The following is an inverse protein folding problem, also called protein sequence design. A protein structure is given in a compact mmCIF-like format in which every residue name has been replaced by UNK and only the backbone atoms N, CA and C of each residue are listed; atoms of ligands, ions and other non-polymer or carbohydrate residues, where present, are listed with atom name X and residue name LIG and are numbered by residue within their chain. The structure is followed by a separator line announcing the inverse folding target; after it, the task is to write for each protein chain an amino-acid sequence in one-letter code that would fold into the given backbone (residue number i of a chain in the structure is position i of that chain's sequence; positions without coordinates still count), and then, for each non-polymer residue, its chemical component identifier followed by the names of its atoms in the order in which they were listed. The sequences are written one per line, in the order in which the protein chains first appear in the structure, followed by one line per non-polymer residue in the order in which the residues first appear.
data_IF_878054902087
#
_entry.id   IF_878054902087
#
_cell.length_a   1.000
_cell.length_b   1.000
_cell.length_c   1.000
_cell.angle_alpha   90.00
_cell.angle_beta   90.00
_cell.angle_gamma   90.00
#
_symmetry.space_group_name_H-M   'P 1'
#
loop_
_entity.id
_entity.type
_entity.pdbx_description
1 polymer ?
#
# COMPACT_ATOMS: atom_id res chain seq x y z
N UNK A 1 23.36 70.59 140.06
CA UNK A 1 23.35 72.02 139.46
C UNK A 1 23.93 71.58 138.06
N UNK A 2 22.90 71.49 137.08
CA UNK A 2 22.04 72.37 136.68
C UNK A 2 21.66 71.43 134.82
N UNK A 3 20.56 70.44 134.86
CA UNK A 3 19.85 70.12 133.61
C UNK A 3 19.51 71.07 132.60
N UNK A 4 20.69 70.80 130.91
CA UNK A 4 20.20 71.27 130.28
C UNK A 4 19.46 70.06 129.29
N UNK A 5 18.21 70.24 129.84
CA UNK A 5 17.08 69.02 128.97
C UNK A 5 17.31 69.55 127.11
N UNK A 6 17.96 68.93 126.28
CA UNK A 6 17.53 68.68 124.86
C UNK A 6 16.21 68.23 124.58
N UNK A 7 15.46 69.31 124.55
CA UNK A 7 14.18 68.80 123.20
C UNK A 7 14.57 68.00 122.64
N UNK A 8 14.57 66.88 122.22
CA UNK A 8 14.78 65.90 121.37
C UNK A 8 13.23 65.86 120.49
N UNK A 9 12.76 66.65 119.43
CA UNK A 9 11.69 66.94 118.48
C UNK A 9 12.08 65.85 117.58
N UNK A 10 11.31 64.63 118.56
CA UNK A 10 11.41 63.86 117.65
C UNK A 10 10.39 64.14 116.44
N UNK A 11 10.66 64.60 115.41
CA UNK A 11 9.99 64.72 114.42
C UNK A 11 9.64 63.42 113.52
N UNK A 12 8.39 62.16 113.74
CA UNK A 12 7.85 61.44 113.34
C UNK A 12 7.34 61.73 112.22
N UNK A 13 7.94 62.29 110.80
CA UNK A 13 7.72 61.79 110.03
C UNK A 13 6.89 60.62 109.16
N UNK A 14 5.19 60.74 108.82
CA UNK A 14 4.64 59.98 108.58
C UNK A 14 4.62 59.61 106.90
N UNK A 15 5.40 58.88 106.60
CA UNK A 15 5.27 58.68 104.97
C UNK A 15 4.10 58.14 104.88
N UNK A 16 3.34 58.51 104.45
CA UNK A 16 2.06 57.74 103.98
C UNK A 16 2.37 57.17 102.75
N UNK A 17 1.84 55.61 103.07
CA UNK A 17 2.73 55.10 101.49
C UNK A 17 1.15 54.60 100.54
N UNK A 18 1.42 54.80 99.95
CA UNK A 18 0.44 55.01 98.78
C UNK A 18 0.08 53.22 98.34
N UNK A 19 -1.05 52.86 98.00
CA UNK A 19 -1.45 51.44 97.90
C UNK A 19 -1.02 50.87 96.66
N UNK A 20 -0.64 51.58 95.99
CA UNK A 20 0.22 51.37 94.63
C UNK A 20 -0.14 51.46 93.73
N UNK A 21 0.08 50.83 92.39
CA UNK A 21 -0.70 50.88 91.23
C UNK A 21 0.01 49.98 90.46
N UNK A 22 -1.47 49.37 90.17
CA UNK A 22 -1.12 48.11 89.38
C UNK A 22 -1.04 47.81 87.40
N UNK A 23 -0.38 47.79 87.46
CA UNK A 23 0.03 47.94 85.58
C UNK A 23 -0.46 46.72 85.12
N UNK A 24 -1.70 46.67 84.41
CA UNK A 24 -2.43 45.29 83.28
C UNK A 24 -2.20 45.42 82.26
N UNK A 25 -1.50 44.60 81.65
CA UNK A 25 -1.45 44.29 80.18
C UNK A 25 -3.01 42.78 79.83
N UNK A 26 -3.64 43.48 79.25
CA UNK A 26 -4.56 42.49 78.82
C UNK A 26 -5.11 42.61 77.24
N UNK A 27 -5.48 41.47 77.32
CA UNK A 27 -5.54 41.10 75.42
C UNK A 27 -7.25 41.81 75.70
N UNK A 28 -7.08 42.57 74.40
CA UNK A 28 -8.14 43.21 74.15
C UNK A 28 -9.59 42.49 73.82
N UNK A 29 -9.65 41.18 72.76
CA UNK A 29 -10.48 40.75 72.10
C UNK A 29 -11.23 39.61 73.73
N UNK A 30 -10.62 38.64 74.68
CA UNK A 30 -10.89 38.11 75.40
C UNK A 30 -11.13 38.65 76.66
N UNK A 31 -10.66 39.65 77.19
CA UNK A 31 -10.60 40.53 78.61
C UNK A 31 -9.11 39.81 79.35
N UNK A 32 -8.51 38.96 79.21
CA UNK A 32 -7.35 37.95 79.77
C UNK A 32 -6.21 39.25 80.05
N UNK A 33 -6.09 39.17 81.40
CA UNK A 33 -4.88 39.53 81.66
C UNK A 33 -3.55 38.76 81.76
N UNK A 34 -2.66 39.10 80.49
CA UNK A 34 -1.60 38.57 79.91
C UNK A 34 -0.23 38.53 80.65
N UNK A 35 -0.22 40.19 81.48
CA UNK A 35 0.88 40.10 82.43
C UNK A 35 0.20 41.42 83.94
N UNK A 36 0.56 41.05 84.89
CA UNK A 36 0.40 42.23 85.76
C UNK A 36 1.67 42.81 86.32
N UNK A 37 2.10 44.10 86.70
CA UNK A 37 2.91 44.62 87.40
C UNK A 37 2.33 45.22 88.28
N UNK A 38 3.29 45.30 89.99
CA UNK A 38 2.88 46.50 90.40
C UNK A 38 4.15 46.94 91.31
N UNK A 39 3.60 48.44 91.50
CA UNK A 39 4.80 49.36 91.79
C UNK A 39 4.17 50.49 92.74
N UNK A 40 4.92 50.39 94.04
CA UNK A 40 4.35 51.15 94.96
C UNK A 40 5.59 51.84 95.37
N UNK A 41 4.89 52.71 96.19
CA UNK A 41 5.55 54.48 96.94
C UNK A 41 5.02 55.38 97.70
N UNK A 42 5.79 56.39 97.90
CA UNK A 42 5.15 57.49 99.01
C UNK A 42 4.04 58.21 97.66
N UNK A 43 3.08 58.56 98.81
CA UNK A 43 2.23 59.66 98.15
C UNK A 43 2.90 60.89 97.59
N UNK A 44 2.12 61.03 96.45
CA UNK A 44 2.33 62.39 95.20
C UNK A 44 4.03 61.56 94.43
N UNK A 45 4.50 60.74 94.47
CA UNK A 45 5.70 60.30 93.80
C UNK A 45 5.23 59.84 92.29
N UNK A 46 6.02 59.95 91.14
CA UNK A 46 5.37 59.82 90.55
C UNK A 46 5.69 58.57 89.47
N UNK A 47 4.93 57.61 89.20
CA UNK A 47 5.38 56.48 88.27
C UNK A 47 5.55 56.32 87.08
N UNK A 48 6.53 55.59 86.42
CA UNK A 48 6.19 55.71 84.91
C UNK A 48 5.94 54.38 84.17
N UNK A 49 4.82 54.38 82.93
CA UNK A 49 4.45 52.93 82.99
C UNK A 49 4.80 52.79 81.52
N UNK A 50 4.97 51.51 80.81
CA UNK A 50 5.35 51.60 79.30
C UNK A 50 4.25 50.42 79.07
N UNK A 51 4.39 49.98 77.46
CA UNK A 51 3.76 48.75 76.79
C UNK A 51 5.21 48.24 77.25
N UNK A 52 4.25 46.58 76.97
CA UNK A 52 5.64 46.00 76.70
C UNK A 52 5.82 44.29 75.65
N UNK A 53 6.53 43.82 75.34
CA UNK A 53 6.40 42.94 74.16
C UNK A 53 5.99 41.82 74.90
N UNK A 54 5.54 41.39 74.34
CA UNK A 54 3.99 39.92 74.63
C UNK A 54 4.43 39.10 73.48
N UNK A 55 4.84 37.98 73.47
CA UNK A 55 4.95 37.13 72.45
C UNK A 55 3.84 37.31 71.82
N UNK A 56 3.62 36.57 70.83
CA UNK A 56 2.09 36.81 69.92
C UNK A 56 0.99 37.83 70.27
N UNK A 57 1.85 38.88 70.93
CA UNK A 57 0.87 40.42 70.98
C UNK A 57 1.23 41.06 70.07
N UNK A 58 0.15 42.14 69.80
CA UNK A 58 0.76 43.47 69.51
C UNK A 58 -0.04 44.56 70.22
N UNK A 59 0.83 45.71 70.99
CA UNK A 59 0.25 46.90 72.18
C UNK A 59 -1.06 47.45 71.05
N UNK A 60 -2.21 47.41 71.31
CA UNK A 60 -2.91 48.57 69.94
C UNK A 60 -4.02 50.12 71.32
N UNK A 61 -3.64 49.66 72.40
CA UNK A 61 -3.87 50.87 72.94
C UNK A 61 -3.44 51.22 74.57
N UNK A 62 -2.84 52.37 74.40
CA UNK A 62 -2.11 53.08 75.75
C UNK A 62 -3.01 53.60 76.58
N UNK A 63 -2.98 53.76 78.34
CA UNK A 63 -3.71 54.45 78.76
C UNK A 63 -3.31 56.38 78.26
N UNK A 64 -4.09 56.74 78.31
CA UNK A 64 -4.42 58.19 78.57
C UNK A 64 -2.97 59.12 78.82
N UNK A 65 -2.80 58.33 80.58
CA UNK A 65 -1.52 59.03 80.75
C UNK A 65 -1.01 57.68 81.23
N UNK A 66 0.80 57.68 81.02
CA UNK A 66 1.52 56.99 81.52
C UNK A 66 2.18 57.14 82.25
N UNK A 67 2.20 58.42 82.81
CA UNK A 67 2.78 58.63 84.14
C UNK A 67 1.95 58.72 85.15
N UNK A 68 1.56 58.66 86.30
CA UNK A 68 0.95 58.34 87.57
C UNK A 68 0.93 58.98 88.54
N UNK A 69 0.85 60.02 88.84
CA UNK A 69 0.95 60.25 91.08
C UNK A 69 0.40 59.66 91.75
N UNK A 70 1.19 58.74 92.54
CA UNK A 70 1.01 57.50 93.33
C UNK A 70 -0.22 58.69 94.62
N UNK A 71 -1.58 57.87 94.65
CA UNK A 71 -2.23 58.60 95.66
C UNK A 71 -2.76 57.44 96.77
N UNK A 72 -3.74 57.64 97.70
CA UNK A 72 -4.00 56.36 98.72
C UNK A 72 -4.43 55.03 98.17
N UNK A 73 -5.42 55.31 97.38
CA UNK A 73 -6.24 54.36 96.77
C UNK A 73 -5.02 53.53 96.05
N UNK A 74 -5.61 52.26 95.90
CA UNK A 74 -5.08 51.65 94.62
C UNK A 74 -5.53 52.42 93.32
N UNK A 75 -4.19 52.37 92.36
CA UNK A 75 -4.49 53.15 91.03
C UNK A 75 -4.42 51.75 90.02
N UNK A 76 -5.13 51.71 89.12
CA UNK A 76 -4.90 50.79 87.97
C UNK A 76 -4.77 50.98 86.60
N UNK A 77 -3.50 51.01 85.80
CA UNK A 77 -3.46 51.50 84.31
C UNK A 77 -3.42 50.22 83.59
N UNK A 78 -4.01 50.50 82.15
CA UNK A 78 -4.29 49.19 81.77
C UNK A 78 -3.60 49.59 80.09
N UNK A 79 -2.93 48.79 79.73
CA UNK A 79 -2.04 48.34 77.89
C UNK A 79 -2.93 47.18 77.80
N UNK A 80 -3.53 48.05 76.40
CA UNK A 80 -4.67 46.53 75.44
C UNK A 80 -3.71 45.80 74.39
N UNK A 81 -3.68 45.18 74.52
CA UNK A 81 -2.89 44.17 73.44
C UNK A 81 -3.79 43.24 72.39
N UNK A 82 -3.91 43.08 70.80
CA UNK A 82 -4.50 42.32 70.58
C UNK A 82 -3.52 41.04 69.86
N UNK A 83 -4.05 39.80 70.10
CA UNK A 83 -3.01 38.58 69.79
C UNK A 83 -3.25 38.68 67.90
N UNK A 84 -2.21 38.23 67.38
CA UNK A 84 -1.83 38.03 65.88
C UNK A 84 -1.43 37.13 65.66
N UNK A 85 -1.73 36.04 64.80
CA UNK A 85 -1.34 34.91 63.85
C UNK A 85 -0.96 35.00 62.76
N UNK A 86 0.23 34.05 62.59
CA UNK A 86 0.99 33.50 61.31
C UNK A 86 -0.19 33.35 59.83
N UNK A 87 0.32 33.80 58.75
CA UNK A 87 -0.46 33.28 57.63
C UNK A 87 0.57 32.98 56.78
N UNK A 88 0.84 31.44 56.29
CA UNK A 88 2.25 31.08 55.25
C UNK A 88 1.64 30.68 53.92
N UNK A 89 1.84 31.71 53.21
CA UNK A 89 1.27 30.78 51.55
C UNK A 89 2.72 30.35 51.44
N UNK A 90 2.10 28.74 50.41
CA UNK A 90 3.34 28.31 49.62
C UNK A 90 2.87 28.21 48.15
N UNK A 91 3.72 27.66 47.35
CA UNK A 91 3.13 27.22 45.94
C UNK A 91 4.17 26.10 45.35
N UNK A 92 3.71 25.35 45.43
CA UNK A 92 4.00 23.69 45.13
C UNK A 92 3.73 22.93 44.27
N UNK A 93 4.52 22.02 43.73
CA UNK A 93 4.85 21.46 42.52
C UNK A 93 3.93 20.11 42.93
N UNK A 94 2.84 19.54 42.58
CA UNK A 94 1.98 18.49 43.10
C UNK A 94 2.01 17.27 42.87
N UNK A 95 3.32 17.31 41.50
CA UNK A 95 3.85 15.57 41.61
C UNK A 95 5.48 15.58 42.25
N UNK A 96 6.05 16.48 42.64
CA UNK A 96 7.51 16.68 43.46
C UNK A 96 7.12 16.96 44.99
N UNK A 97 6.32 17.50 45.30
CA UNK A 97 5.86 18.20 46.40
C UNK A 97 7.01 18.91 46.86
N UNK A 98 7.61 20.32 46.26
CA UNK A 98 8.48 20.79 46.71
C UNK A 98 8.12 22.30 46.00
N UNK A 99 8.65 22.79 46.64
CA UNK A 99 8.47 24.60 46.00
C UNK A 99 8.66 25.22 45.08
N UNK A 100 8.20 25.99 44.36
CA UNK A 100 8.33 26.15 42.97
C UNK A 100 8.49 27.53 42.35
N UNK A 101 7.98 28.73 43.75
CA UNK A 101 7.98 29.83 44.13
C UNK A 101 8.27 30.50 45.27
N UNK A 102 8.81 31.74 45.60
CA UNK A 102 8.82 32.61 47.02
C UNK A 102 7.57 32.02 47.55
N UNK A 103 7.98 31.68 49.04
CA UNK A 103 7.15 31.52 50.02
C UNK A 103 6.37 33.28 50.11
N UNK A 104 5.46 33.05 50.68
CA UNK A 104 4.76 34.61 51.24
C UNK A 104 4.66 34.04 53.05
N UNK A 105 5.21 35.00 53.89
CA UNK A 105 4.69 35.01 55.50
C UNK A 105 4.21 36.29 55.61
N UNK A 106 3.22 36.52 56.41
CA UNK A 106 2.55 37.89 56.79
C UNK A 106 2.04 37.62 58.13
N UNK A 107 1.94 38.79 59.19
CA UNK A 107 1.02 38.51 60.34
C UNK A 107 0.08 39.58 60.53
N UNK A 108 -1.11 39.05 60.78
CA UNK A 108 -2.56 39.70 60.93
C UNK A 108 -2.93 39.34 62.71
N UNK A 109 -3.48 40.82 63.51
CA UNK A 109 -4.12 40.98 63.91
C UNK A 109 -5.09 39.37 64.26
N UNK A 110 -6.01 38.81 65.44
CA UNK A 110 -6.80 38.83 65.42
C UNK A 110 -8.47 39.50 64.96
N UNK A 111 -9.26 38.40 64.21
CA UNK A 111 -10.59 39.36 63.57
C UNK A 111 -10.13 39.78 62.46
N UNK A 112 -9.18 40.28 62.08
CA UNK A 112 -8.37 40.83 60.85
C UNK A 112 -9.21 40.22 59.63
N UNK A 113 -9.50 40.53 58.93
CA UNK A 113 -9.47 39.84 56.75
C UNK A 113 -8.24 39.52 56.37
N UNK A 114 -8.11 38.45 55.78
CA UNK A 114 -7.37 38.19 54.83
C UNK A 114 -7.40 37.63 53.15
N UNK A 115 -6.79 37.82 52.85
CA UNK A 115 -6.87 37.40 50.97
C UNK A 115 -5.40 36.69 50.72
N UNK A 116 -6.03 35.70 49.78
CA UNK A 116 -3.86 35.54 49.23
C UNK A 116 -4.28 34.95 47.89
N UNK A 117 -3.80 34.83 46.89
CA UNK A 117 -3.28 34.68 45.24
C UNK A 117 -2.42 33.38 45.37
N UNK A 118 -2.98 32.84 44.23
CA UNK A 118 -2.32 32.01 42.99
C UNK A 118 -1.05 32.68 42.36
N UNK A 119 -0.10 32.32 42.34
CA UNK A 119 0.92 33.67 40.98
C UNK A 119 0.93 32.82 39.94
N UNK A 120 1.16 33.54 38.97
CA UNK A 120 1.64 32.94 37.25
C UNK A 120 3.13 32.49 37.88
N UNK A 121 2.99 31.43 37.62
CA UNK A 121 4.50 30.68 37.25
C UNK A 121 4.83 30.13 35.92
N UNK A 122 6.32 30.92 35.54
CA UNK A 122 6.50 30.21 34.07
C UNK A 122 6.52 29.10 33.70
N UNK A 123 6.29 28.03 33.37
CA UNK A 123 6.10 27.11 32.82
C UNK A 123 5.58 25.74 34.06
N UNK A 124 4.37 26.56 34.23
CA UNK A 124 3.75 25.76 35.62
C UNK A 124 2.20 26.09 35.02
N UNK A 125 1.16 25.41 35.97
CA UNK A 125 -0.40 25.77 35.39
C UNK A 125 -0.60 25.31 36.75
N UNK A 126 -1.60 26.41 36.97
CA UNK A 126 -2.22 26.06 38.62
C UNK A 126 -3.44 25.19 38.58
N UNK A 127 -3.35 24.34 39.70
CA UNK A 127 -4.06 22.65 39.57
C UNK A 127 -5.48 22.97 40.68
N UNK A 128 -4.67 23.59 42.10
CA UNK A 128 -5.84 23.37 43.12
C UNK A 128 -5.20 23.80 44.70
N UNK A 129 -5.78 24.63 45.40
CA UNK A 129 -5.63 25.18 46.46
C UNK A 129 -5.93 23.97 47.87
N UNK A 130 -5.37 24.31 48.54
CA UNK A 130 -5.53 23.87 49.86
C UNK A 130 -5.23 24.81 51.29
N UNK A 131 -6.01 24.82 52.31
CA UNK A 131 -6.11 25.93 53.11
C UNK A 131 -7.41 26.53 52.43
N UNK A 132 -7.77 28.23 53.73
CA UNK A 132 -9.02 28.85 53.16
C UNK A 132 -7.95 30.00 52.45
N UNK A 133 -8.30 30.64 51.13
CA UNK A 133 -7.31 31.55 50.54
C UNK A 133 -7.74 33.12 51.04
N UNK A 134 -9.03 32.72 51.82
CA UNK A 134 -9.84 34.48 52.12
C UNK A 134 -10.57 34.24 53.74
N UNK A 135 -10.68 34.75 54.54
CA UNK A 135 -11.26 34.87 55.49
C UNK A 135 -10.60 35.85 56.83
N UNK A 136 -11.14 35.28 57.91
CA UNK A 136 -10.73 36.50 58.77
C UNK A 136 -9.84 35.08 59.61
N UNK A 137 -8.85 36.07 60.26
CA UNK A 137 -7.63 35.93 61.18
C UNK A 137 -8.24 35.36 62.31
N UNK A 138 -8.09 33.90 62.85
CA UNK A 138 -8.54 32.60 63.98
C UNK A 138 -7.50 31.97 64.56
N UNK A 139 -6.50 31.69 63.73
CA UNK A 139 -5.83 30.95 64.27
C UNK A 139 -4.30 31.02 62.97
N UNK A 140 -3.44 30.54 63.05
CA UNK A 140 -2.51 30.45 62.18
C UNK A 140 -2.59 29.90 61.06
N UNK A 141 -2.59 30.71 60.31
CA UNK A 141 -2.86 30.13 58.65
C UNK A 141 -2.24 29.61 57.89
N UNK A 142 -2.28 28.27 56.43
CA UNK A 142 -1.29 27.78 55.96
C UNK A 142 -2.58 27.43 54.40
N UNK A 143 -1.89 28.15 54.01
CA UNK A 143 -2.30 27.97 52.03
C UNK A 143 -1.54 27.73 51.40
N UNK A 144 -1.81 26.65 50.37
CA UNK A 144 -1.12 25.89 49.39
C UNK A 144 -1.42 25.72 48.05
N UNK A 145 -0.92 27.00 46.98
CA UNK A 145 -1.46 26.87 45.77
C UNK A 145 -0.20 25.69 45.00
N UNK A 146 -1.54 24.39 44.69
CA UNK A 146 -0.75 23.19 43.97
C UNK A 146 -0.53 23.46 42.12
N UNK A 147 0.69 23.43 41.69
CA UNK A 147 0.65 23.28 40.41
C UNK A 147 1.33 22.33 39.73
N UNK A 148 0.96 21.85 38.53
CA UNK A 148 1.58 20.87 37.47
C UNK A 148 2.41 21.90 36.65
N UNK A 149 3.63 21.17 36.11
CA UNK A 149 4.57 21.71 35.12
C UNK A 149 4.05 21.30 34.07
N UNK A 150 4.31 22.28 32.71
CA UNK A 150 3.82 22.34 31.49
C UNK A 150 4.76 21.74 30.37
N UNK A 151 4.57 20.89 29.62
CA UNK A 151 5.78 20.11 29.11
C UNK A 151 4.34 19.66 27.66
N UNK A 152 5.98 19.52 26.78
CA UNK A 152 5.08 18.96 25.16
C UNK A 152 5.58 17.58 25.00
N UNK A 153 4.67 17.06 23.62
CA UNK A 153 4.93 16.13 23.53
C UNK A 153 4.90 16.13 21.43
N UNK A 154 6.21 15.97 20.88
CA UNK A 154 6.41 16.27 19.85
C UNK A 154 6.04 15.07 19.19
N UNK A 155 5.36 14.51 18.14
CA UNK A 155 5.20 13.74 17.11
C UNK A 155 5.42 13.72 15.97
N UNK A 156 7.06 12.73 15.08
CA UNK A 156 7.05 13.30 13.94
C UNK A 156 6.48 11.92 13.53
N UNK A 157 6.36 11.79 12.14
CA UNK A 157 6.41 10.78 10.97
C UNK A 157 6.94 11.40 10.05
N UNK A 158 7.84 9.60 9.96
CA UNK A 158 9.64 9.98 9.13
C UNK A 158 9.18 8.98 7.71
N UNK A 159 10.04 9.23 6.66
CA UNK A 159 9.85 8.41 5.55
C UNK A 159 11.46 7.91 6.24
N UNK A 160 11.28 6.46 6.52
CA UNK A 160 12.48 5.98 7.23
C UNK A 160 14.19 5.64 5.96
N UNK A 161 13.49 6.21 4.70
CA UNK A 161 15.16 5.79 3.85
C UNK A 161 15.67 6.68 3.41
N UNK A 162 14.71 8.50 3.57
CA UNK A 162 15.17 9.74 3.40
C UNK A 162 15.59 10.60 4.81
N UNK A 163 14.83 10.02 6.02
CA UNK A 163 14.57 10.75 6.99
C UNK A 163 13.67 12.04 6.66
N UNK A 164 13.00 12.14 5.64
CA UNK A 164 11.99 13.18 5.29
C UNK A 164 11.10 13.29 6.47
N UNK A 165 10.57 14.05 6.62
CA UNK A 165 9.13 14.15 7.55
C UNK A 165 8.00 14.03 6.55
N UNK A 166 7.42 13.25 6.75
CA UNK A 166 6.04 13.15 6.17
C UNK A 166 5.07 14.28 6.98
N UNK A 167 4.89 14.18 8.20
CA UNK A 167 4.27 15.06 9.03
C UNK A 167 4.57 15.49 10.37
N UNK A 168 4.51 16.28 11.37
CA UNK A 168 4.13 16.44 12.75
C UNK A 168 3.68 16.90 13.77
N UNK A 169 3.50 16.54 14.61
CA UNK A 169 2.52 17.30 15.45
C UNK A 169 3.34 17.46 16.76
N UNK A 170 2.68 19.02 17.24
CA UNK A 170 3.31 19.62 19.09
C UNK A 170 1.82 19.70 19.57
N UNK A 171 2.11 19.13 20.87
CA UNK A 171 1.16 18.84 21.82
C UNK A 171 1.15 19.14 23.06
N UNK A 172 0.87 20.57 23.53
CA UNK A 172 1.04 20.81 24.88
C UNK A 172 -0.01 19.85 26.16
N UNK A 173 1.07 19.74 27.37
CA UNK A 173 0.24 19.08 28.13
C UNK A 173 0.51 19.08 29.24
N UNK A 174 -0.15 19.02 30.79
CA UNK A 174 0.80 18.69 32.21
C UNK A 174 1.15 17.43 32.76
N UNK A 175 1.91 17.68 33.70
CA UNK A 175 2.90 16.54 33.69
C UNK A 175 2.02 15.77 34.46
N UNK A 176 1.91 14.00 34.36
CA UNK A 176 0.94 13.12 34.41
C UNK A 176 -0.08 12.89 33.81
N UNK A 177 -0.56 13.90 32.78
CA UNK A 177 -1.69 13.73 32.11
C UNK A 177 -1.21 12.57 31.05
N UNK A 178 -2.55 12.19 30.51
CA UNK A 178 -1.83 10.93 29.65
C UNK A 178 -2.21 11.31 28.35
N UNK A 179 -1.69 11.19 27.35
CA UNK A 179 -1.27 11.61 25.98
C UNK A 179 -1.46 10.09 25.19
N UNK A 180 -2.47 10.01 23.93
CA UNK A 180 -2.43 8.83 22.97
C UNK A 180 -1.56 8.91 21.98
N UNK A 181 -1.13 8.12 21.35
CA UNK A 181 0.14 7.86 20.24
C UNK A 181 -0.50 7.13 19.14
N UNK A 182 -1.00 7.99 18.35
CA UNK A 182 -1.45 7.58 17.08
C UNK A 182 -0.40 7.55 16.11
N UNK A 183 -0.78 6.64 14.60
CA UNK A 183 -0.16 5.95 13.95
C UNK A 183 -0.98 6.80 12.61
N UNK A 184 -0.87 7.59 11.48
CA UNK A 184 -1.55 7.84 10.25
C UNK A 184 -1.12 7.14 9.35
N UNK A 185 -1.96 6.98 8.32
CA UNK A 185 -2.04 6.84 6.85
C UNK A 185 -1.33 7.93 6.31
N UNK A 186 -0.60 7.20 5.44
CA UNK A 186 0.20 8.07 4.09
C UNK A 186 0.26 7.12 2.90
N UNK A 187 -0.50 8.51 1.70
CA UNK A 187 -0.70 8.05 0.85
C UNK A 187 0.70 7.20 0.10
N UNK A 188 0.24 5.99 -0.41
CA UNK A 188 2.05 5.27 -0.64
C UNK A 188 3.13 4.97 0.39
N UNK A 189 2.52 4.39 1.46
CA UNK A 189 4.03 4.27 2.79
C UNK A 189 3.01 3.54 3.47
N UNK A 190 3.62 2.49 3.89
CA UNK A 190 3.60 1.53 5.07
C UNK A 190 4.50 1.97 6.53
N UNK A 191 3.41 1.64 7.49
CA UNK A 191 3.77 1.96 8.76
C UNK A 191 4.80 0.52 8.97
N UNK A 192 6.42 0.77 9.46
CA UNK A 192 7.66 -0.11 9.97
C UNK A 192 7.65 -0.02 11.21
N UNK A 193 8.21 1.09 11.63
CA UNK A 193 8.44 0.89 13.02
C UNK A 193 8.08 2.28 13.87
N UNK A 194 8.05 2.04 15.34
CA UNK A 194 7.34 3.40 16.40
C UNK A 194 7.35 2.88 17.46
N UNK A 195 6.89 3.94 18.49
CA UNK A 195 6.43 3.16 19.74
C UNK A 195 5.76 2.15 20.13
N UNK A 196 6.19 1.31 20.87
CA UNK A 196 5.42 -0.03 21.34
C UNK A 196 3.92 0.76 21.79
N UNK A 197 4.15 1.10 23.01
CA UNK A 197 3.15 1.94 23.56
C UNK A 197 1.65 2.67 22.74
N UNK A 198 0.90 2.24 23.33
CA UNK A 198 -0.31 3.06 22.20
C UNK A 198 -0.97 4.69 23.53
N UNK A 199 -0.21 4.62 24.34
CA UNK A 199 -0.36 5.98 25.12
C UNK A 199 1.03 6.08 26.39
N UNK A 200 1.72 7.02 26.28
CA UNK A 200 2.27 7.76 27.29
C UNK A 200 1.93 8.94 28.17
N UNK A 201 2.64 9.59 29.39
CA UNK A 201 2.60 10.60 29.97
C UNK A 201 3.28 11.64 29.52
N UNK A 202 2.39 12.78 29.83
CA UNK A 202 3.64 13.93 29.84
C UNK A 202 4.63 14.03 31.10
N UNK A 203 5.89 14.07 30.73
CA UNK A 203 6.70 13.90 31.55
C UNK A 203 7.03 15.63 31.86
N UNK A 204 8.15 16.09 33.07
CA UNK A 204 8.83 17.11 33.69
C UNK A 204 9.63 17.84 32.24
N UNK A 205 9.49 16.96 31.52
CA UNK A 205 10.67 17.31 30.14
C UNK A 205 9.69 17.08 28.93
N UNK A 206 9.92 17.99 28.00
CA UNK A 206 9.12 17.68 26.36
C UNK A 206 9.70 16.51 26.14
N UNK A 207 9.07 15.95 25.49
CA UNK A 207 8.98 14.28 24.49
C UNK A 207 9.33 13.73 23.43
N UNK A 208 9.84 13.86 22.13
CA UNK A 208 9.86 13.38 21.00
C UNK A 208 9.69 11.82 20.69
N UNK A 209 8.54 11.59 19.67
CA UNK A 209 8.15 10.54 19.44
C UNK A 209 8.39 10.43 17.79
N UNK A 210 8.68 9.09 17.47
CA UNK A 210 9.18 9.11 16.01
C UNK A 210 8.48 7.70 15.40
N UNK A 211 7.21 8.00 14.06
CA UNK A 211 6.91 6.78 13.81
C UNK A 211 7.32 7.00 12.36
N UNK A 212 8.20 5.63 12.02
CA UNK A 212 8.76 5.69 10.27
C UNK A 212 7.85 4.70 9.95
N UNK A 213 7.84 5.05 8.35
CA UNK A 213 7.35 4.98 7.11
C UNK A 213 8.47 4.32 5.79
N UNK A 214 7.66 3.63 5.36
CA UNK A 214 8.69 3.07 3.88
C UNK A 214 7.46 3.39 3.06
N UNK A 215 7.71 3.49 1.61
CA UNK A 215 7.39 3.65 0.52
C UNK A 215 6.80 2.50 -0.05
N UNK A 216 5.42 2.42 -0.97
CA UNK A 216 5.14 1.79 -1.56
C UNK A 216 5.34 2.21 -3.31
N UNK A 217 5.67 1.35 -3.91
CA UNK A 217 5.93 1.47 -5.15
C UNK A 217 4.47 0.18 -6.09
N UNK A 218 3.59 0.19 -6.83
CA UNK A 218 3.16 -0.82 -7.86
C UNK A 218 4.50 -1.37 -8.83
N UNK A 219 4.74 -2.79 -8.89
CA UNK A 219 5.05 -3.61 -10.11
C UNK A 219 4.16 -4.09 -10.81
N UNK A 220 4.35 -3.66 -12.33
CA UNK A 220 3.29 -4.14 -13.23
C UNK A 220 3.67 -4.37 -14.29
N UNK A 221 3.55 -5.96 -14.29
CA UNK A 221 3.67 -6.81 -15.31
C UNK A 221 2.80 -6.91 -16.38
N UNK A 222 2.84 -6.39 -17.65
CA UNK A 222 1.79 -6.67 -18.46
C UNK A 222 2.27 -7.57 -19.72
N UNK A 223 1.06 -8.26 -20.11
CA UNK A 223 1.23 -9.53 -20.97
C UNK A 223 0.83 -8.94 -22.90
N UNK A 224 1.13 -8.85 -23.01
CA UNK A 224 0.47 -7.92 -24.15
C UNK A 224 0.72 -8.91 -26.02
N UNK A 225 -0.34 -8.93 -26.35
CA UNK A 225 -0.05 -9.16 -28.03
C UNK A 225 0.42 -8.16 -28.86
N UNK A 226 1.54 -8.62 -29.26
CA UNK A 226 2.37 -7.90 -30.78
C UNK A 226 1.64 -7.24 -31.64
N UNK A 227 1.02 -8.14 -31.69
CA UNK A 227 0.46 -7.63 -33.51
C UNK A 227 -0.57 -7.02 -33.50
N UNK A 228 -1.59 -6.02 -32.12
CA UNK A 228 -2.81 -5.51 -32.02
C UNK A 228 -2.33 -4.57 -30.91
N UNK A 229 -1.53 -4.86 -30.10
CA UNK A 229 -1.22 -4.15 -28.38
C UNK A 229 -2.49 -4.69 -27.37
N UNK A 230 -3.13 -6.02 -27.38
CA UNK A 230 -4.19 -6.42 -26.44
C UNK A 230 -3.25 -6.86 -25.36
N UNK A 231 -3.75 -6.03 -24.43
CA UNK A 231 -3.62 -6.41 -22.93
C UNK A 231 -4.38 -8.34 -22.61
N UNK A 232 -3.31 -8.77 -22.73
CA UNK A 232 -3.79 -10.68 -22.62
C UNK A 232 -3.90 -10.52 -21.11
N UNK A 233 -2.73 -10.19 -20.18
CA UNK A 233 -3.06 -10.26 -19.11
C UNK A 233 -2.27 -9.12 -18.18
N UNK A 234 -2.48 -8.48 -16.67
CA UNK A 234 -1.51 -7.90 -15.62
C UNK A 234 -1.68 -7.88 -14.50
N UNK A 235 -0.43 -8.41 -13.80
CA UNK A 235 0.17 -8.55 -12.51
C UNK A 235 0.35 -7.07 -11.92
N UNK A 236 -0.64 -6.59 -10.79
CA UNK A 236 -0.12 -5.31 -10.32
C UNK A 236 0.25 -5.94 -8.72
N UNK A 237 1.24 -5.79 -8.42
CA UNK A 237 2.29 -5.84 -6.96
C UNK A 237 2.75 -4.78 -6.09
N UNK A 238 2.36 -4.68 -5.05
CA UNK A 238 2.30 -3.02 -4.41
C UNK A 238 3.89 -4.13 -3.15
N UNK A 239 4.79 -3.24 -3.68
CA UNK A 239 5.72 -3.49 -3.08
C UNK A 239 7.10 -2.55 -2.31
N UNK A 240 7.24 -2.70 -1.13
CA UNK A 240 8.38 -1.57 -0.53
C UNK A 240 9.48 -1.21 -0.36
N UNK A 241 9.35 0.11 -0.72
CA UNK A 241 11.02 0.55 -1.09
C UNK A 241 12.29 -0.48 -0.76
N UNK A 242 13.24 -0.60 -1.60
CA UNK A 242 14.18 -1.67 -1.74
C UNK A 242 13.98 -2.97 -1.35
N UNK A 243 12.33 -3.67 -1.61
CA UNK A 243 12.21 -4.95 -1.76
C UNK A 243 12.41 -5.64 -3.22
N UNK A 244 12.88 -6.60 -3.22
CA UNK A 244 13.27 -7.30 -4.77
C UNK A 244 11.71 -7.99 -5.49
N UNK A 245 12.39 -7.94 -6.88
CA UNK A 245 11.40 -8.49 -7.88
C UNK A 245 12.04 -9.06 -8.23
N UNK A 246 10.89 -10.21 -8.90
CA UNK A 246 11.45 -11.49 -9.76
C UNK A 246 10.42 -11.40 -10.61
N UNK A 247 10.19 -11.77 -11.98
CA UNK A 247 9.08 -11.62 -12.96
C UNK A 247 9.65 -12.95 -13.66
N UNK A 248 8.27 -13.42 -14.36
CA UNK A 248 8.90 -14.72 -15.45
C UNK A 248 7.36 -14.40 -16.42
N UNK A 249 7.85 -15.00 -17.80
CA UNK A 249 6.64 -15.00 -18.48
C UNK A 249 5.71 -16.12 -18.23
N UNK A 250 4.24 -15.81 -18.79
CA UNK A 250 3.19 -16.40 -18.68
C UNK A 250 3.04 -17.45 -20.05
N UNK A 251 2.55 -18.79 -20.29
CA UNK A 251 2.17 -19.41 -21.50
C UNK A 251 0.50 -19.16 -21.20
N UNK A 252 0.38 -18.34 -22.70
CA UNK A 252 -0.83 -18.42 -23.61
C UNK A 252 -1.10 -19.44 -24.39
N UNK A 253 -2.48 -19.86 -24.39
CA UNK A 253 -2.52 -20.70 -25.47
C UNK A 253 -2.54 -19.97 -27.24
N UNK A 254 -2.11 -20.74 -28.05
CA UNK A 254 -1.72 -20.44 -29.18
C UNK A 254 -0.85 -18.80 -29.32
N UNK A 255 -0.13 -18.90 -28.14
CA UNK A 255 0.68 -17.48 -28.81
C UNK A 255 2.45 -18.18 -27.81
N UNK A 256 3.51 -17.41 -28.59
CA UNK A 256 4.48 -17.38 -28.41
C UNK A 256 5.17 -16.13 -27.73
N UNK A 257 6.36 -16.14 -27.06
CA UNK A 257 6.33 -15.04 -26.38
C UNK A 257 7.73 -14.70 -27.23
N UNK A 258 7.86 -13.26 -27.95
CA UNK A 258 8.86 -13.16 -29.01
C UNK A 258 9.57 -11.89 -28.65
N UNK A 259 9.02 -11.12 -27.18
CA UNK A 259 10.38 -10.12 -26.78
C UNK A 259 10.23 -9.80 -25.23
N UNK A 260 10.85 -10.18 -24.28
CA UNK A 260 11.09 -9.99 -23.17
C UNK A 260 11.45 -8.55 -22.56
N UNK A 261 11.17 -8.25 -21.17
CA UNK A 261 11.48 -7.02 -20.61
C UNK A 261 13.01 -7.23 -20.13
N UNK A 262 13.63 -5.71 -20.68
CA UNK A 262 14.88 -5.98 -20.63
C UNK A 262 15.72 -6.13 -18.78
N UNK A 263 14.89 -6.01 -17.59
CA UNK A 263 14.75 -6.17 -16.23
C UNK A 263 14.09 -7.12 -15.89
N UNK A 264 14.50 -8.08 -15.91
CA UNK A 264 13.10 -9.01 -15.41
C UNK A 264 12.85 -9.31 -13.90
N UNK A 265 14.49 -8.80 -13.38
CA UNK A 265 14.85 -9.34 -11.47
C UNK A 265 15.61 -7.63 -11.03
N UNK A 266 15.22 -7.39 -10.10
CA UNK A 266 15.65 -5.89 -9.52
C UNK A 266 15.07 -5.60 -8.13
N UNK A 267 15.61 -4.14 -7.65
CA UNK A 267 15.15 -3.87 -6.53
C UNK A 267 14.14 -3.04 -7.22
N UNK A 268 12.60 -2.79 -6.08
CA UNK A 268 11.66 -1.50 -6.48
C UNK A 268 12.25 -0.45 -5.60
N UNK A 269 12.09 0.70 -6.52
CA UNK A 269 12.63 1.95 -5.94
C UNK A 269 11.31 3.14 -5.42
N UNK A 270 11.14 3.81 -5.88
CA UNK A 270 10.13 5.22 -4.95
C UNK A 270 9.05 5.41 -6.55
N UNK A 271 9.66 5.06 -7.07
CA UNK A 271 8.58 4.89 -8.86
C UNK A 271 7.71 3.66 -8.95
N UNK A 272 6.65 3.74 -9.87
CA UNK A 272 6.32 2.48 -10.12
C UNK A 272 6.86 1.81 -10.98
N UNK A 273 7.56 0.18 -11.77
CA UNK A 273 8.45 -0.26 -12.41
C UNK A 273 7.09 -1.34 -13.19
N UNK A 274 7.27 -0.48 -14.27
CA UNK A 274 6.07 -1.53 -15.70
C UNK A 274 6.92 -2.36 -16.32
N UNK A 275 6.53 -3.63 -16.64
CA UNK A 275 7.34 -4.40 -17.21
C UNK A 275 6.23 -5.16 -18.30
N UNK A 276 6.97 -5.44 -19.62
CA UNK A 276 6.19 -5.70 -20.85
C UNK A 276 6.36 -6.99 -21.54
N UNK A 277 5.81 -8.13 -21.75
CA UNK A 277 5.67 -9.71 -22.13
C UNK A 277 5.30 -9.39 -23.59
N UNK A 278 5.77 -9.11 -24.80
CA UNK A 278 5.28 -9.65 -25.77
C UNK A 278 5.32 -10.70 -26.46
N UNK A 279 3.72 -11.21 -27.03
CA UNK A 279 3.71 -12.04 -27.92
C UNK A 279 3.11 -12.58 -28.94
N UNK A 280 3.18 -13.32 -29.86
CA UNK A 280 2.35 -13.30 -31.06
C UNK A 280 1.79 -14.84 -31.28
N UNK A 281 1.04 -14.64 -31.91
CA UNK A 281 -0.01 -15.47 -32.22
C UNK A 281 0.68 -17.29 -33.15
N UNK A 282 0.48 -18.45 -32.54
CA UNK A 282 1.18 -19.42 -33.76
C UNK A 282 0.70 -19.50 -34.98
N UNK A 283 1.90 -19.55 -35.87
CA UNK A 283 1.42 -19.25 -37.57
C UNK A 283 0.86 -21.20 -37.91
N UNK A 284 -0.04 -20.74 -38.82
CA UNK A 284 -0.92 -22.22 -39.18
C UNK A 284 -0.39 -22.13 -40.82
N UNK A 285 -0.04 -23.19 -41.66
CA UNK A 285 0.01 -23.11 -43.31
C UNK A 285 0.17 -24.75 -42.90
N UNK A 286 -0.63 -25.81 -44.06
CA UNK A 286 -0.85 -27.02 -44.27
C UNK A 286 -0.57 -26.49 -45.80
N UNK A 287 -0.14 -27.79 -46.33
CA UNK A 287 0.46 -27.82 -48.04
C UNK A 287 -0.24 -29.46 -48.35
N UNK A 288 -0.51 -29.71 -49.43
CA UNK A 288 -0.98 -30.67 -50.45
C UNK A 288 -0.30 -31.06 -51.20
N UNK A 289 0.06 -32.02 -51.99
CA UNK A 289 0.82 -32.06 -53.42
C UNK A 289 0.79 -34.44 -53.95
N UNK A 290 0.33 -33.89 -54.87
CA UNK A 290 -0.28 -35.27 -55.90
C UNK A 290 -0.14 -35.50 -57.24
N UNK A 291 1.13 -36.58 -57.02
CA UNK A 291 0.87 -37.52 -58.32
C UNK A 291 0.78 -38.75 -58.44
N UNK A 292 0.23 -38.70 -60.13
CA UNK A 292 0.25 -40.24 -60.47
C UNK A 292 1.54 -40.88 -60.19
N UNK A 293 1.55 -42.01 -59.22
CA UNK A 293 2.46 -43.02 -59.46
C UNK A 293 1.96 -44.52 -60.47
N UNK A 294 1.11 -44.91 -60.54
CA UNK A 294 0.64 -45.84 -61.47
C UNK A 294 -0.45 -45.69 -61.69
N UNK A 295 -0.79 -45.99 -63.50
CA UNK A 295 -1.81 -46.33 -63.75
C UNK A 295 -1.71 -47.71 -64.59
N UNK A 296 -3.28 -48.73 -64.02
CA UNK A 296 -3.04 -49.83 -64.91
C UNK A 296 -4.54 -49.52 -66.31
N UNK A 297 -3.65 -49.69 -67.48
CA UNK A 297 -5.00 -49.05 -68.48
C UNK A 297 -5.41 -50.18 -69.34
N UNK A 298 -6.71 -50.86 -69.31
CA UNK A 298 -6.59 -52.15 -70.13
C UNK A 298 -5.79 -53.25 -70.22
N UNK A 299 -5.25 -53.28 -68.88
CA UNK A 299 -4.12 -54.72 -68.42
C UNK A 299 -2.61 -54.09 -68.82
N UNK A 300 -2.76 -52.93 -69.12
CA UNK A 300 -1.14 -52.39 -69.13
C UNK A 300 -0.67 -50.92 -67.93
N UNK A 301 0.27 -52.06 -66.90
CA UNK A 301 0.84 -50.99 -66.35
C UNK A 301 1.82 -50.32 -67.02
N UNK A 302 1.61 -48.78 -66.23
CA UNK A 302 1.94 -47.66 -66.23
C UNK A 302 2.55 -47.32 -64.83
N UNK A 303 3.99 -47.03 -64.57
CA UNK A 303 4.22 -45.96 -63.55
C UNK A 303 5.14 -45.15 -63.83
N UNK A 304 4.36 -43.89 -63.16
CA UNK A 304 4.54 -42.52 -63.30
C UNK A 304 5.40 -41.82 -62.14
N UNK A 305 5.84 -40.81 -62.20
CA UNK A 305 5.81 -40.07 -61.00
C UNK A 305 6.41 -38.51 -61.08
N UNK A 306 4.86 -38.26 -61.54
CA UNK A 306 4.31 -36.79 -61.70
C UNK A 306 3.24 -36.21 -62.20
N UNK A 307 2.94 -34.96 -62.14
CA UNK A 307 1.42 -34.54 -62.07
C UNK A 307 0.84 -34.40 -63.94
N UNK A 308 1.14 -34.16 -65.17
CA UNK A 308 1.30 -34.51 -66.15
C UNK A 308 1.55 -35.50 -66.79
N UNK A 309 0.68 -36.93 -67.16
CA UNK A 309 1.85 -37.69 -67.76
C UNK A 309 0.61 -37.87 -68.87
N UNK A 310 1.35 -39.09 -69.92
CA UNK A 310 0.49 -39.51 -71.05
C UNK A 310 0.88 -41.13 -71.24
N UNK A 311 -0.22 -41.78 -71.38
CA UNK A 311 -0.72 -43.26 -71.44
C UNK A 311 -0.85 -43.32 -73.28
N UNK A 312 -0.08 -43.97 -73.50
CA UNK A 312 0.01 -44.25 -75.08
C UNK A 312 -0.16 -46.02 -74.96
N UNK A 313 -1.84 -46.33 -75.70
CA UNK A 313 -2.49 -47.71 -75.77
C UNK A 313 -2.61 -47.81 -76.94
N UNK A 314 -1.78 -48.97 -77.46
CA UNK A 314 -1.97 -50.15 -78.28
C UNK A 314 -3.75 -49.71 -78.97
N UNK A 315 -4.60 -49.92 -80.04
CA UNK A 315 -5.48 -50.44 -80.87
C UNK A 315 -5.92 -51.42 -80.61
N UNK A 316 -5.10 -52.16 -80.50
CA UNK A 316 -5.75 -53.88 -79.78
C UNK A 316 -6.64 -54.00 -78.35
N UNK A 317 -5.66 -53.34 -77.26
CA UNK A 317 -6.56 -53.01 -75.70
C UNK A 317 -7.42 -52.07 -75.81
N UNK A 318 -7.64 -51.03 -76.81
CA UNK A 318 -9.29 -50.49 -76.69
C UNK A 318 -10.12 -51.66 -76.80
N UNK A 319 -10.13 -52.76 -77.19
CA UNK A 319 -11.34 -53.60 -77.90
C UNK A 319 -11.57 -54.67 -76.37
N UNK A 320 -10.51 -54.87 -75.22
CA UNK A 320 -10.63 -55.18 -74.25
C UNK A 320 -11.62 -54.75 -73.22
N UNK A 321 -12.14 -55.79 -72.47
CA UNK A 321 -13.48 -55.08 -71.31
C UNK A 321 -13.04 -54.58 -69.95
N UNK A 322 -11.27 -54.70 -70.03
CA UNK A 322 -11.04 -54.48 -68.82
C UNK A 322 -10.63 -52.91 -68.56
N UNK A 323 -10.81 -52.52 -67.24
CA UNK A 323 -10.98 -50.85 -66.78
C UNK A 323 -9.81 -49.94 -66.56
N UNK A 324 -9.52 -48.95 -65.86
CA UNK A 324 -8.63 -48.01 -65.83
C UNK A 324 -8.51 -47.78 -64.28
N UNK A 325 -7.44 -48.51 -63.79
CA UNK A 325 -6.98 -48.31 -62.36
C UNK A 325 -6.14 -46.75 -62.49
N UNK A 326 -5.85 -46.25 -61.31
CA UNK A 326 -5.14 -45.06 -61.23
C UNK A 326 -4.96 -45.18 -59.89
N UNK A 327 -3.28 -44.82 -59.45
CA UNK A 327 -3.18 -45.16 -58.09
C UNK A 327 -2.44 -43.48 -58.16
N UNK A 328 -2.55 -42.96 -56.99
CA UNK A 328 -1.78 -41.61 -56.64
C UNK A 328 -1.25 -41.58 -55.45
N UNK A 329 -0.11 -40.67 -55.19
CA UNK A 329 0.22 -40.55 -54.08
C UNK A 329 0.64 -39.04 -53.72
N UNK A 330 -0.95 -39.05 -52.59
CA UNK A 330 -1.07 -37.95 -51.69
C UNK A 330 0.09 -37.56 -50.39
N UNK A 331 0.80 -36.27 -50.56
CA UNK A 331 1.72 -35.77 -49.74
C UNK A 331 1.15 -34.59 -49.19
N UNK A 332 0.66 -34.60 -47.97
CA UNK A 332 0.39 -33.36 -46.93
C UNK A 332 1.25 -33.24 -45.80
N UNK A 333 1.96 -31.97 -45.81
CA UNK A 333 2.92 -31.16 -44.81
C UNK A 333 1.94 -30.47 -44.30
N UNK A 334 1.79 -30.18 -42.42
CA UNK A 334 2.14 -29.04 -41.97
C UNK A 334 3.13 -28.63 -41.91
N UNK A 335 3.26 -27.04 -42.34
CA UNK A 335 4.36 -26.31 -42.58
C UNK A 335 4.86 -25.58 -41.57
N UNK A 336 3.88 -25.23 -40.54
CA UNK A 336 4.19 -24.07 -39.56
C UNK A 336 4.15 -24.67 -37.93
N UNK A 337 3.56 -23.79 -37.05
CA UNK A 337 3.80 -23.77 -35.75
C UNK A 337 2.86 -24.40 -34.58
N UNK A 338 1.31 -24.83 -35.86
CA UNK A 338 0.54 -25.36 -34.91
C UNK A 338 0.26 -26.47 -35.33
N UNK A 339 -0.02 -27.49 -33.86
CA UNK A 339 -0.42 -28.69 -33.82
C UNK A 339 -2.36 -28.36 -34.83
N UNK A 340 -2.87 -28.69 -35.30
CA UNK A 340 -4.34 -28.72 -36.18
C UNK A 340 -5.04 -30.41 -36.27
N UNK A 341 -6.11 -30.66 -36.25
CA UNK A 341 -6.78 -31.58 -37.19
C UNK A 341 -7.18 -31.17 -38.86
N UNK A 342 -6.91 -32.10 -39.79
CA UNK A 342 -7.44 -31.53 -41.14
C UNK A 342 -8.68 -32.69 -41.68
N UNK A 343 -9.11 -32.53 -42.72
CA UNK A 343 -9.71 -33.00 -43.88
C UNK A 343 -8.88 -33.10 -44.81
N UNK A 344 -8.39 -34.12 -45.48
CA UNK A 344 -7.76 -34.39 -46.38
C UNK A 344 -9.23 -34.79 -47.79
N UNK A 345 -9.56 -33.94 -48.70
CA UNK A 345 -10.57 -34.18 -49.30
C UNK A 345 -10.07 -34.75 -51.34
N UNK A 346 -9.96 -35.61 -51.61
CA UNK A 346 -10.13 -35.99 -53.11
C UNK A 346 -11.38 -35.67 -53.98
N UNK A 347 -11.06 -35.18 -54.93
CA UNK A 347 -12.34 -34.81 -55.79
C UNK A 347 -12.49 -35.89 -57.00
N UNK A 348 -13.05 -37.30 -56.90
CA UNK A 348 -12.84 -38.41 -57.83
C UNK A 348 -13.43 -38.24 -58.83
N UNK A 349 -12.38 -38.16 -60.30
CA UNK A 349 -12.90 -37.53 -61.31
C UNK A 349 -14.21 -38.22 -62.05
N UNK A 350 -14.87 -37.52 -63.00
CA UNK A 350 -16.58 -37.70 -63.68
C UNK A 350 -16.25 -39.75 -63.98
N UNK A 351 -17.06 -40.61 -63.73
CA UNK A 351 -16.81 -42.08 -64.47
C UNK A 351 -15.89 -42.53 -63.75
N UNK A 352 -15.54 -42.13 -62.78
CA UNK A 352 -14.79 -43.47 -61.84
C UNK A 352 -15.29 -42.98 -60.55
N UNK A 353 -14.69 -44.33 -59.87
CA UNK A 353 -15.21 -45.02 -58.19
C UNK A 353 -13.86 -44.97 -57.58
N UNK A 354 -13.93 -44.39 -56.19
CA UNK A 354 -12.95 -45.13 -55.22
C UNK A 354 -13.82 -46.14 -54.30
N UNK A 355 -13.16 -47.33 -53.80
CA UNK A 355 -13.70 -48.28 -53.28
C UNK A 355 -12.69 -48.56 -51.49
N UNK A 356 -13.22 -48.84 -50.50
CA UNK A 356 -12.90 -49.16 -49.51
C UNK A 356 -11.60 -50.36 -49.18
N UNK A 357 -11.59 -50.81 -49.88
CA UNK A 357 -10.85 -51.89 -49.73
C UNK A 357 -9.32 -52.11 -50.18
N UNK A 358 -9.67 -50.79 -51.34
CA UNK A 358 -8.64 -50.56 -52.00
C UNK A 358 -8.12 -48.81 -51.44
N UNK A 359 -8.93 -48.60 -50.38
CA UNK A 359 -8.89 -47.24 -49.67
C UNK A 359 -8.77 -46.97 -48.41
N UNK A 360 -8.71 -47.67 -47.77
CA UNK A 360 -8.59 -47.91 -46.36
C UNK A 360 -8.66 -46.79 -45.23
N UNK A 361 -9.23 -46.14 -44.76
CA UNK A 361 -9.34 -45.06 -43.59
C UNK A 361 -9.82 -43.32 -44.42
N UNK A 362 -10.25 -43.82 -45.84
CA UNK A 362 -10.81 -42.68 -46.48
C UNK A 362 -12.61 -43.14 -46.39
N UNK A 363 -13.33 -42.17 -46.20
CA UNK A 363 -15.01 -42.00 -46.15
C UNK A 363 -15.31 -41.43 -47.27
N UNK A 364 -16.38 -42.02 -48.20
CA UNK A 364 -16.70 -41.76 -49.61
C UNK A 364 -18.38 -40.69 -49.43
N UNK A 365 -18.29 -39.97 -50.67
CA UNK A 365 -19.49 -39.31 -50.66
C UNK A 365 -19.66 -38.88 -51.83
N UNK A 366 -20.29 -39.29 -52.98
CA UNK A 366 -20.89 -39.31 -54.29
C UNK A 366 -19.78 -39.00 -55.17
N UNK A 367 -19.10 -38.14 -55.23
CA UNK A 367 -17.98 -37.71 -55.89
C UNK A 367 -16.87 -37.07 -55.29
N UNK A 368 -16.59 -37.51 -53.81
CA UNK A 368 -15.56 -37.14 -53.42
C UNK A 368 -15.20 -38.06 -52.22
N UNK A 369 -13.95 -38.40 -51.73
CA UNK A 369 -13.21 -39.43 -50.73
C UNK A 369 -12.64 -37.94 -49.87
N UNK A 370 -12.98 -38.45 -47.95
CA UNK A 370 -12.37 -37.68 -47.13
C UNK A 370 -11.57 -38.55 -46.65
N UNK A 371 -10.37 -38.11 -45.34
CA UNK A 371 -9.87 -38.39 -44.24
C UNK A 371 -9.29 -37.59 -43.54
N UNK A 372 -10.18 -37.62 -42.50
CA UNK A 372 -9.50 -37.30 -40.90
C UNK A 372 -7.83 -37.32 -40.67
N UNK A 373 -7.23 -36.39 -40.76
CA UNK A 373 -5.98 -36.22 -40.08
C UNK A 373 -5.70 -35.98 -38.96
N UNK A 374 -5.77 -36.28 -38.03
CA UNK A 374 -5.83 -36.49 -36.23
C UNK A 374 -4.23 -35.94 -35.98
N UNK A 375 -4.24 -34.69 -35.28
CA UNK A 375 -2.81 -34.33 -34.20
C UNK A 375 -1.68 -34.00 -35.17
N UNK A 376 -2.00 -33.28 -36.61
CA UNK A 376 -1.01 -32.83 -36.87
C UNK A 376 -0.11 -32.21 -37.06
N UNK A 377 0.77 -32.12 -36.50
CA UNK A 377 2.58 -31.48 -35.69
C UNK A 377 2.83 -30.83 -36.62
N UNK A 378 3.54 -29.54 -35.88
CA UNK A 378 4.60 -28.90 -36.54
C UNK A 378 5.64 -29.55 -37.61
N UNK A 379 5.91 -29.17 -38.75
CA UNK A 379 6.66 -30.07 -39.09
C UNK A 379 6.21 -31.50 -40.37
N UNK A 380 5.38 -31.81 -39.64
CA UNK A 380 5.14 -33.63 -39.87
C UNK A 380 4.70 -33.59 -41.53
N UNK A 381 5.32 -34.64 -42.27
CA UNK A 381 4.32 -34.95 -43.34
C UNK A 381 4.11 -36.09 -42.93
N UNK A 382 2.52 -36.52 -43.97
CA UNK A 382 2.28 -37.65 -43.92
C UNK A 382 1.92 -38.02 -45.60
N UNK A 383 1.67 -39.47 -45.98
CA UNK A 383 1.99 -39.51 -47.31
C UNK A 383 0.38 -40.80 -47.24
N UNK A 384 -0.23 -40.95 -48.76
CA UNK A 384 -1.31 -41.67 -47.90
C UNK A 384 -1.82 -42.11 -50.56
N UNK A 385 -2.00 -43.51 -50.04
CA UNK A 385 -2.07 -44.17 -51.41
C UNK A 385 -3.08 -43.51 -51.76
N UNK A 386 -4.13 -43.28 -52.96
CA UNK A 386 -5.43 -43.58 -53.46
C UNK A 386 -6.01 -44.20 -54.65
N UNK A 387 -6.67 -44.81 -54.84
CA UNK A 387 -6.39 -45.90 -55.90
C UNK A 387 -7.95 -45.19 -56.54
N UNK A 388 -8.45 -44.81 -57.59
CA UNK A 388 -10.16 -44.54 -58.23
C UNK A 388 -9.64 -45.87 -59.86
N UNK A 389 -10.74 -46.15 -59.78
CA UNK A 389 -11.21 -47.40 -61.06
C UNK A 389 -12.48 -46.45 -61.85
N UNK A 390 -12.63 -47.06 -63.18
CA UNK A 390 -13.62 -46.82 -64.21
C UNK A 390 -13.26 -48.46 -64.91
N UNK A 391 -14.72 -48.52 -65.19
CA UNK A 391 -15.19 -49.90 -65.91
C UNK A 391 -14.87 -49.81 -67.07
N UNK A 392 -14.75 -51.33 -67.72
CA UNK A 392 -14.07 -51.31 -69.10
C UNK A 392 -15.18 -50.77 -70.21
N UNK A 393 -16.45 -50.85 -70.07
CA UNK A 393 -17.27 -50.53 -70.69
C UNK A 393 -17.43 -48.56 -71.28
N UNK A 394 -16.97 -48.23 -70.52
CA UNK A 394 -16.53 -46.57 -71.00
C UNK A 394 -15.21 -46.42 -72.25
N UNK A 395 -15.04 -45.33 -73.12
CA UNK A 395 -14.35 -45.09 -73.99
C UNK A 395 -12.79 -45.05 -73.45
N UNK A 396 -11.83 -45.44 -73.55
CA UNK A 396 -10.72 -45.34 -72.71
C UNK A 396 -9.77 -44.08 -73.00
N UNK A 397 -10.48 -43.38 -74.65
CA UNK A 397 -9.49 -41.94 -74.50
C UNK A 397 -10.20 -41.00 -73.92
N UNK A 398 -9.35 -40.63 -73.09
CA UNK A 398 -9.99 -39.59 -71.52
C UNK A 398 -8.79 -38.28 -71.38
N UNK A 399 -9.56 -37.54 -70.79
CA UNK A 399 -7.82 -36.80 -70.04
C UNK A 399 -9.17 -36.71 -68.22
N UNK A 400 -8.28 -37.34 -67.82
CA UNK A 400 -8.45 -37.73 -66.34
C UNK A 400 -7.59 -36.54 -65.45
N UNK A 401 -8.48 -35.77 -65.06
CA UNK A 401 -8.24 -34.72 -63.76
C UNK A 401 -8.78 -34.79 -62.75
N UNK A 402 -7.85 -35.66 -61.79
CA UNK A 402 -7.89 -35.73 -60.53
C UNK A 402 -7.65 -34.34 -59.60
N UNK A 403 -8.13 -33.81 -58.86
CA UNK A 403 -7.96 -32.68 -57.64
C UNK A 403 -7.82 -32.97 -56.04
N UNK A 404 -7.04 -32.44 -55.40
CA UNK A 404 -6.91 -32.85 -53.86
C UNK A 404 -6.98 -31.42 -53.03
N UNK A 405 -7.52 -31.62 -52.25
CA UNK A 405 -7.14 -30.24 -51.23
C UNK A 405 -7.62 -30.68 -49.94
N UNK A 406 -6.36 -29.98 -49.04
CA UNK A 406 -6.27 -30.53 -47.65
C UNK A 406 -7.00 -29.17 -47.19
N UNK A 407 -7.83 -29.21 -45.73
CA UNK A 407 -8.76 -28.14 -44.98
C UNK A 407 -8.61 -28.83 -43.95
N UNK A 408 -7.89 -27.50 -43.36
CA UNK A 408 -7.78 -27.68 -41.07
C UNK A 408 -9.12 -27.35 -41.12
N UNK A 409 -9.33 -28.20 -39.52
CA UNK A 409 -11.17 -28.12 -39.07
C UNK A 409 -11.31 -26.89 -38.50
N UNK A 410 -10.38 -26.38 -37.88
CA UNK A 410 -10.52 -25.11 -37.18
C UNK A 410 -10.72 -24.00 -38.05
N UNK A 411 -11.10 -22.89 -37.10
CA UNK A 411 -10.97 -21.48 -37.42
C UNK A 411 -9.78 -21.08 -38.01
N UNK A 412 -8.72 -21.23 -37.82
CA UNK A 412 -7.18 -20.55 -38.04
C UNK A 412 -7.00 -20.36 -39.48
N UNK A 413 -6.48 -19.01 -39.40
CA UNK A 413 -5.78 -18.55 -40.51
C UNK A 413 -4.76 -18.72 -41.18
N UNK A 414 -4.57 -19.45 -42.06
CA UNK A 414 -3.71 -20.12 -42.71
C UNK A 414 -2.26 -19.11 -43.60
N UNK A 415 -1.70 -19.04 -43.84
CA UNK A 415 -0.73 -18.22 -44.75
C UNK A 415 -1.07 -18.04 -46.13
N UNK A 416 -1.30 -19.68 -46.24
CA UNK A 416 -1.37 -20.06 -47.43
C UNK A 416 -2.46 -20.47 -48.37
N UNK A 417 -3.55 -20.69 -48.84
CA UNK A 417 -3.81 -21.36 -48.98
C UNK A 417 -4.27 -21.61 -50.63
N UNK A 418 -3.20 -21.55 -51.38
CA UNK A 418 -2.71 -22.19 -52.79
C UNK A 418 -2.36 -23.48 -52.55
N UNK A 419 -1.34 -23.87 -51.46
CA UNK A 419 -0.97 -24.53 -51.59
C UNK A 419 -1.68 -26.12 -51.17
N UNK A 420 -2.79 -25.69 -50.14
CA UNK A 420 -3.82 -26.54 -50.00
C UNK A 420 -4.42 -26.97 -50.75
N UNK A 421 -4.36 -26.96 -52.11
CA UNK A 421 -4.91 -27.72 -53.13
C UNK A 421 -3.75 -28.22 -54.64
N UNK A 422 -3.90 -29.54 -54.91
CA UNK A 422 -3.12 -29.70 -56.55
C UNK A 422 -3.88 -30.87 -57.40
N UNK A 423 -3.74 -31.24 -58.16
CA UNK A 423 -4.02 -31.36 -59.80
C UNK A 423 -2.96 -32.30 -60.24
N UNK A 424 -3.43 -33.48 -60.59
CA UNK A 424 -2.68 -34.32 -61.64
C UNK A 424 -3.93 -34.33 -62.83
N UNK A 425 -3.27 -34.58 -63.89
CA UNK A 425 -3.60 -34.94 -65.25
C UNK A 425 -3.04 -36.27 -65.96
N UNK A 426 -3.84 -37.08 -66.11
CA UNK A 426 -3.23 -38.26 -67.43
C UNK A 426 -4.13 -38.29 -68.76
N UNK A 427 -3.36 -38.31 -69.38
CA UNK A 427 -3.66 -38.07 -71.11
C UNK A 427 -3.71 -39.74 -71.46
N UNK A 428 -5.21 -40.60 -71.62
CA UNK A 428 -5.50 -41.89 -71.98
C UNK A 428 -5.36 -41.57 -73.60
N UNK A 429 -4.60 -42.45 -74.90
CA UNK A 429 -4.77 -42.05 -75.95
C UNK A 429 -4.33 -43.14 -77.49
N UNK A 430 -4.96 -43.54 -77.82
CA UNK A 430 -5.07 -44.61 -78.69
C UNK A 430 -3.60 -44.48 -79.48
N UNK A 431 -2.66 -45.79 -79.52
CA UNK A 431 -1.19 -45.85 -80.13
C UNK A 431 -1.74 -45.54 -81.61
N UNK A 432 -2.21 -44.62 -82.12
CA UNK A 432 -1.69 -44.15 -84.00
C UNK A 432 -0.45 -44.57 -84.35
N UNK A 433 -0.46 -45.69 -84.86
CA UNK A 433 1.10 -45.83 -85.41
C UNK A 433 0.99 -45.01 -87.45
N UNK A 434 1.15 -43.80 -87.19
CA UNK A 434 1.46 -43.09 -88.40
C UNK A 434 1.96 -42.09 -88.27
N UNK A 435 3.27 -41.99 -88.44
CA UNK A 435 4.11 -40.72 -89.10
C UNK A 435 3.63 -39.51 -89.11
N UNK A 436 3.12 -38.42 -88.24
CA UNK A 436 3.52 -37.18 -88.34
C UNK A 436 1.99 -36.52 -88.55
N UNK A 437 2.08 -35.25 -87.97
CA UNK A 437 1.62 -34.21 -88.18
C UNK A 437 0.29 -33.71 -87.83
N UNK A 438 -1.04 -34.17 -87.37
CA UNK A 438 -2.03 -33.71 -87.44
C UNK A 438 -2.61 -33.66 -85.84
N UNK A 439 -2.42 -34.38 -84.85
CA UNK A 439 -2.55 -34.65 -83.45
C UNK A 439 -1.65 -33.56 -82.49
N UNK A 440 -0.01 -33.53 -83.30
CA UNK A 440 1.00 -32.98 -82.62
C UNK A 440 0.47 -31.04 -82.70
N UNK A 441 -0.57 -30.99 -82.83
CA UNK A 441 -0.96 -29.10 -83.13
C UNK A 441 -1.85 -29.14 -81.85
N UNK A 442 -2.91 -30.31 -82.14
CA UNK A 442 -3.49 -29.85 -80.59
C UNK A 442 -3.14 -29.89 -78.86
N UNK A 443 -2.16 -31.04 -78.85
CA UNK A 443 -1.00 -31.06 -78.21
C UNK A 443 -0.38 -29.58 -77.80
N UNK A 444 0.37 -29.49 -78.28
CA UNK A 444 1.12 -27.98 -78.33
C UNK A 444 0.34 -26.99 -78.56
N UNK A 445 -1.08 -27.15 -78.63
CA UNK A 445 -1.80 -25.34 -78.52
C UNK A 445 -2.51 -25.57 -77.25
N UNK A 446 -2.74 -26.95 -76.74
CA UNK A 446 -3.19 -26.70 -75.02
C UNK A 446 -2.09 -27.05 -74.36
N UNK A 447 -1.04 -26.95 -74.51
CA UNK A 447 0.22 -26.71 -73.65
C UNK A 447 0.54 -25.16 -74.03
N UNK A 448 0.99 -24.49 -74.80
CA UNK A 448 0.92 -23.48 -75.22
C UNK A 448 -0.23 -22.15 -74.72
N UNK A 449 -1.36 -22.46 -74.27
CA UNK A 449 -2.39 -21.46 -73.61
C UNK A 449 -2.53 -21.63 -72.49
N UNK A 450 -1.52 -22.67 -71.37
CA UNK A 450 -1.33 -23.09 -70.33
C UNK A 450 0.17 -21.79 -70.18
N UNK A 451 1.38 -22.29 -70.31
CA UNK A 451 1.93 -21.02 -70.46
C UNK A 451 2.02 -19.79 -70.67
N UNK A 452 0.47 -18.99 -71.33
CA UNK A 452 0.05 -17.88 -71.71
C UNK A 452 -0.59 -17.39 -70.40
N UNK A 453 -1.54 -18.05 -69.92
CA UNK A 453 -2.28 -18.67 -68.75
C UNK A 453 -1.14 -18.07 -67.61
N UNK A 454 -0.17 -18.83 -67.08
CA UNK A 454 0.47 -18.36 -66.49
C UNK A 454 1.54 -17.48 -66.27
N UNK A 455 1.53 -16.60 -67.71
CA UNK A 455 2.82 -15.95 -67.80
C UNK A 455 1.64 -14.13 -67.48
N UNK A 456 0.82 -14.28 -67.89
CA UNK A 456 -0.14 -13.25 -67.69
C UNK A 456 -0.89 -13.29 -66.58
N UNK A 457 -0.81 -14.30 -65.48
CA UNK A 457 -1.27 -14.37 -63.61
C UNK A 457 0.43 -13.99 -63.40
N UNK A 458 1.43 -13.79 -63.88
CA UNK A 458 2.89 -13.83 -62.92
C UNK A 458 2.87 -12.09 -63.58
N UNK A 459 2.50 -11.33 -64.63
CA UNK A 459 2.77 -10.19 -64.78
C UNK A 459 1.32 -9.38 -64.19
N UNK A 460 0.48 -9.38 -64.00
CA UNK A 460 -0.83 -8.59 -63.34
C UNK A 460 -0.06 -8.69 -62.03
N UNK A 461 0.71 -9.41 -61.29
CA UNK A 461 1.04 -9.08 -60.02
C UNK A 461 2.44 -8.20 -60.10
N UNK A 462 2.57 -7.87 -60.91
CA UNK A 462 4.09 -6.78 -60.67
C UNK A 462 3.44 -5.76 -61.82
N UNK A 463 2.45 -5.36 -62.29
CA UNK A 463 1.66 -4.01 -62.06
C UNK A 463 0.93 -3.70 -60.64
N UNK A 464 0.42 -4.05 -59.95
CA UNK A 464 -0.40 -3.93 -58.95
C UNK A 464 0.51 -4.05 -57.43
N UNK A 465 1.78 -3.16 -57.19
CA UNK A 465 2.01 -3.95 -55.95
C UNK A 465 2.55 -2.55 -55.83
#
# INVERSE_FOLDING_TARGET
MERAGGDSNLKVTFNLQSSGVKVRHIDKESGEILKEEYQSGEIGKIVKTAGMNIDKYVLIESPENAEVILKEEEQIVNYYYSKFYDISVKYIDINKNNEIAKSEKMNKRVNSEYGTDKKDIKGYTFVKVTGEPNGRVVSNIDVKYFYKKNSKIKVNYIDKKTNKKLDESINDGLEGDDFKLEKKNFKNYVFIEGPKESSIKFLDKDVEINYYYIKESDLIVKHIDKDNNKIMDTEIKKLREGSEYSTSKKEFDNYILVKKPEIEKGTIGRNNVELNYFYRKLRHNLSVDMNIVKADIKGRIHDYYGKLVKADIPNSDFKNNLGVVIEYKIVVKNTEEKVVDANLIDYIPNGYIARIEDNPGWEFYENTARMLIKNFKPGERREYLFKIYRGGEYDVSDLVNNNVEVKTIDNYKELNLEDNRDSNKLLIVPKTGVKGALYGVFVSALIGIFFMIRKFKKNIIKDNK
#
